data_IF_765115665568
#
_entry.id   IF_765115665568
#
_cell.length_a   1.000
_cell.length_b   1.000
_cell.length_c   1.000
_cell.angle_alpha   90.00
_cell.angle_beta   90.00
_cell.angle_gamma   90.00
#
_symmetry.space_group_name_H-M   'P 1'
#
loop_
_entity.id
_entity.type
_entity.pdbx_description
1 polymer ?
#
# COMPACT_ATOMS: atom_id res chain seq x y z
N UNK A 1 17.60 -2.78 8.03
CA UNK A 1 16.65 -3.65 7.54
C UNK A 1 16.90 -3.75 5.78
N UNK A 2 16.47 -4.87 5.27
CA UNK A 2 16.61 -5.02 3.51
C UNK A 2 15.28 -4.50 3.28
N UNK A 3 14.53 -3.59 3.31
CA UNK A 3 13.65 -2.71 2.52
C UNK A 3 13.46 -1.68 2.42
N UNK A 4 13.57 -1.22 0.78
CA UNK A 4 13.65 -0.27 -0.31
C UNK A 4 12.09 -0.09 -0.39
N UNK A 5 12.18 1.74 -0.76
CA UNK A 5 11.57 2.25 -0.84
C UNK A 5 10.87 1.89 -2.21
N UNK A 6 9.34 2.16 -2.16
CA UNK A 6 8.37 1.87 -3.23
C UNK A 6 7.93 3.51 -4.15
N UNK A 7 8.43 3.44 -4.83
CA UNK A 7 7.96 4.40 -5.90
C UNK A 7 7.05 4.18 -6.20
N UNK A 8 5.55 5.25 -6.59
CA UNK A 8 4.57 5.01 -7.63
C UNK A 8 4.37 6.20 -7.42
N UNK A 9 3.31 6.46 -8.84
CA UNK A 9 2.32 7.71 -9.44
C UNK A 9 1.08 7.70 -9.62
N UNK A 10 0.40 8.47 -9.11
CA UNK A 10 -1.41 8.67 -9.26
C UNK A 10 -1.32 8.99 -10.77
N UNK A 11 -1.97 8.58 -11.66
CA UNK A 11 -1.98 9.41 -12.64
C UNK A 11 -3.54 10.09 -12.81
N UNK A 12 -4.53 9.78 -12.33
CA UNK A 12 -5.60 10.34 -12.25
C UNK A 12 -5.89 10.74 -10.96
N UNK A 13 -6.80 11.77 -10.58
CA UNK A 13 -7.16 12.29 -9.72
C UNK A 13 -8.26 11.55 -8.81
N UNK A 14 -7.79 10.85 -7.73
CA UNK A 14 -8.56 9.85 -6.94
C UNK A 14 -8.60 9.55 -5.48
N UNK A 15 -8.97 9.38 -4.64
CA UNK A 15 -9.06 9.19 -3.74
C UNK A 15 -8.71 7.50 -3.32
N UNK A 16 -7.43 7.20 -3.03
CA UNK A 16 -7.51 5.96 -2.85
C UNK A 16 -6.96 5.59 -1.11
N UNK A 17 -6.49 4.56 -1.04
CA UNK A 17 -6.07 3.88 0.59
C UNK A 17 -4.62 3.12 0.34
N UNK A 18 -3.74 3.67 0.64
CA UNK A 18 -2.56 3.43 0.61
C UNK A 18 -2.18 2.66 1.97
N UNK A 19 -1.18 1.55 1.74
CA UNK A 19 -0.91 0.27 3.02
C UNK A 19 0.23 0.84 3.93
N UNK A 20 -0.56 0.63 5.19
CA UNK A 20 0.34 1.19 6.60
C UNK A 20 0.78 -0.19 7.05
N UNK A 21 0.28 -0.90 7.05
CA UNK A 21 0.57 -1.97 7.85
C UNK A 21 1.63 -2.82 7.25
N UNK A 22 2.35 -2.63 6.27
CA UNK A 22 3.18 -3.40 5.39
C UNK A 22 2.60 -5.22 5.08
N UNK A 23 1.30 -5.50 5.45
CA UNK A 23 0.94 -6.99 5.04
C UNK A 23 -0.10 -7.43 3.79
N UNK A 24 -0.11 -6.12 2.94
CA UNK A 24 -0.71 -5.73 1.59
C UNK A 24 -0.06 -6.79 0.42
N UNK A 25 -0.79 -7.83 0.12
CA UNK A 25 -0.59 -8.15 -1.53
C UNK A 25 -0.52 -7.74 -2.43
N UNK A 26 -1.15 -6.36 -2.46
CA UNK A 26 -1.19 -5.36 -3.55
C UNK A 26 -0.66 -3.66 -3.39
N UNK A 27 0.22 -4.16 -2.98
CA UNK A 27 1.39 -2.76 -2.76
C UNK A 27 1.14 -1.99 -4.25
N UNK A 28 1.24 -0.39 -3.97
CA UNK A 28 1.28 0.13 -2.66
C UNK A 28 0.21 0.36 -1.71
N UNK A 29 -1.16 -0.48 -2.57
CA UNK A 29 -2.54 -0.12 -1.77
C UNK A 29 -3.06 -0.61 -0.58
N UNK A 30 -3.99 -0.55 -0.15
CA UNK A 30 -4.59 -1.49 1.08
C UNK A 30 -5.31 -2.01 0.19
N UNK A 31 -5.26 -3.60 0.83
CA UNK A 31 -6.06 -4.74 0.81
C UNK A 31 -7.35 -5.17 1.47
N UNK A 32 -6.92 -4.57 2.96
CA UNK A 32 -7.90 -5.28 3.98
C UNK A 32 -6.75 -6.17 4.62
N UNK A 33 -5.63 -6.37 4.50
CA UNK A 33 -5.07 -7.62 5.30
C UNK A 33 -5.11 -7.07 6.66
N UNK A 34 -4.62 -5.55 6.81
CA UNK A 34 -4.30 -5.31 8.52
C UNK A 34 -5.89 -5.94 9.55
N UNK A 35 -6.95 -5.95 8.84
CA UNK A 35 -8.05 -6.68 9.77
C UNK A 35 -7.81 -7.51 10.57
N UNK A 36 -7.01 -8.05 10.26
CA UNK A 36 -6.55 -10.03 10.72
C UNK A 36 -5.47 -9.91 11.38
N UNK A 37 -4.74 -8.49 11.56
CA UNK A 37 -3.75 -8.57 12.39
C UNK A 37 -3.28 -8.48 14.05
#
# INVERSE_FOLDING_TARGET
TGFKPLKFTIEEKKTVAVCQCKQTGNAPFCDGSHASL
#
